data_IF_155991646016
#
_entry.id   IF_155991646016
#
_cell.length_a   1.000
_cell.length_b   1.000
_cell.length_c   1.000
_cell.angle_alpha   90.00
_cell.angle_beta   90.00
_cell.angle_gamma   90.00
#
_symmetry.space_group_name_H-M   'P 1'
#
loop_
_entity.id
_entity.type
_entity.pdbx_description
1 polymer ?
#
# COMPACT_ATOMS: atom_id res chain seq x y z
N UNK A 1 2.94 19.39 32.63
CA UNK A 1 4.15 18.91 33.88
C UNK A 1 2.55 19.01 35.26
N UNK A 2 2.21 17.77 34.85
CA UNK A 2 1.25 16.77 35.88
C UNK A 2 1.30 16.90 37.49
N UNK A 3 1.08 17.34 38.49
CA UNK A 3 1.41 17.28 39.85
C UNK A 3 0.55 16.60 40.27
N UNK A 4 0.39 14.83 40.73
CA UNK A 4 -0.75 14.68 41.57
C UNK A 4 -0.54 14.04 42.75
N UNK A 5 -0.19 15.31 43.45
CA UNK A 5 -0.34 15.54 45.31
C UNK A 5 -0.12 17.19 45.24
N UNK A 6 -0.92 18.09 44.83
CA UNK A 6 -1.54 19.65 45.53
C UNK A 6 -1.72 19.05 46.50
N UNK A 7 -1.12 20.11 47.56
CA UNK A 7 -1.60 20.10 48.73
C UNK A 7 -1.81 19.21 49.81
N UNK A 8 -0.92 18.30 49.34
CA UNK A 8 -0.84 16.65 50.43
C UNK A 8 -0.21 17.34 51.80
N UNK A 9 -0.13 16.68 53.05
CA UNK A 9 0.52 16.96 53.95
C UNK A 9 0.26 15.50 54.79
N UNK A 10 1.68 15.06 55.58
CA UNK A 10 1.55 13.94 56.68
C UNK A 10 1.22 12.65 55.82
N UNK A 11 1.88 12.74 54.57
CA UNK A 11 2.14 11.61 53.67
C UNK A 11 3.45 10.50 53.88
N UNK A 12 3.56 9.65 53.83
CA UNK A 12 4.66 8.43 53.53
C UNK A 12 4.33 7.00 52.30
N UNK A 13 5.44 7.73 51.84
CA UNK A 13 5.62 6.18 51.09
C UNK A 13 7.21 5.38 51.52
N UNK A 14 6.54 3.87 51.90
CA UNK A 14 7.65 3.26 51.96
C UNK A 14 8.26 2.81 50.81
N UNK A 15 7.13 2.49 49.39
CA UNK A 15 8.06 1.98 48.20
C UNK A 15 7.66 2.66 47.19
N UNK A 16 8.47 2.99 46.73
CA UNK A 16 7.53 4.51 45.25
C UNK A 16 8.32 3.08 44.13
N UNK A 17 7.34 2.31 43.15
CA UNK A 17 7.76 1.95 42.11
C UNK A 17 7.13 3.27 40.84
N UNK A 18 8.08 3.75 39.91
CA UNK A 18 7.65 4.72 39.04
C UNK A 18 7.71 3.89 37.65
N UNK A 19 6.95 3.22 36.85
CA UNK A 19 6.86 2.48 35.92
C UNK A 19 6.64 3.50 34.92
N UNK A 20 7.62 4.33 34.23
CA UNK A 20 7.56 4.82 33.02
C UNK A 20 7.45 4.19 31.81
N UNK A 21 6.20 4.11 31.49
CA UNK A 21 5.43 3.57 30.34
C UNK A 21 5.32 5.34 29.25
N UNK A 22 6.25 5.20 28.53
CA UNK A 22 6.48 5.52 27.29
C UNK A 22 5.04 5.30 26.82
N UNK A 23 4.50 6.87 26.24
CA UNK A 23 3.19 6.74 25.63
C UNK A 23 3.36 5.44 24.66
N UNK A 24 2.34 4.86 24.58
CA UNK A 24 1.89 3.80 23.41
C UNK A 24 2.83 4.23 22.36
N UNK A 25 3.39 3.48 22.03
CA UNK A 25 4.30 3.89 20.75
C UNK A 25 3.34 3.57 19.91
N UNK A 26 2.80 4.60 19.31
CA UNK A 26 1.55 4.67 17.89
C UNK A 26 1.59 3.42 17.30
N UNK A 27 0.36 2.34 17.03
CA UNK A 27 0.53 1.29 16.49
C UNK A 27 1.14 1.81 14.60
N UNK A 28 2.12 1.08 14.71
CA UNK A 28 3.17 1.44 13.13
C UNK A 28 2.48 0.92 12.13
N UNK A 29 1.50 0.26 12.17
CA UNK A 29 0.33 -0.01 10.87
C UNK A 29 -0.18 0.97 10.68
N UNK A 30 -0.93 1.85 12.05
CA UNK A 30 -1.98 2.97 11.69
C UNK A 30 -1.09 3.90 11.24
N UNK A 31 0.01 4.25 11.63
CA UNK A 31 1.05 5.10 10.82
C UNK A 31 1.39 4.71 9.56
N UNK A 32 1.84 3.70 9.34
CA UNK A 32 1.47 3.48 7.61
C UNK A 32 0.44 3.82 7.01
N UNK A 33 -0.73 3.40 7.54
CA UNK A 33 -2.30 3.46 6.98
C UNK A 33 -2.54 4.87 6.70
N UNK A 34 -1.99 5.91 8.03
CA UNK A 34 -2.00 7.46 7.47
C UNK A 34 -1.26 7.95 6.31
N UNK A 35 -0.51 7.58 5.56
CA UNK A 35 0.70 7.56 5.08
C UNK A 35 0.05 6.75 3.43
N UNK A 36 -0.68 6.40 2.75
CA UNK A 36 -1.06 5.68 1.86
C UNK A 36 -1.87 6.26 0.81
N UNK A 37 -1.69 6.42 -0.23
CA UNK A 37 -2.69 6.57 -1.11
C UNK A 37 -3.70 5.83 -1.40
N UNK A 38 -5.17 5.74 -0.22
CA UNK A 38 -6.20 5.32 -0.69
C UNK A 38 -6.26 5.21 -2.05
N UNK A 39 -6.78 6.28 -2.47
CA UNK A 39 -6.98 6.61 -3.69
C UNK A 39 -6.52 5.87 -4.99
N UNK A 40 -5.30 5.18 -4.91
CA UNK A 40 -4.61 4.32 -5.72
C UNK A 40 -4.75 3.20 -6.17
N UNK A 41 -5.55 2.08 -5.26
CA UNK A 41 -5.95 1.12 -4.74
C UNK A 41 -6.97 0.58 -5.94
N UNK A 42 -6.71 -0.39 -6.76
CA UNK A 42 -7.81 -0.63 -7.89
C UNK A 42 -8.92 -0.58 -7.62
N UNK A 43 -9.76 -0.83 -6.06
CA UNK A 43 -10.75 -0.90 -5.57
C UNK A 43 -11.63 -0.29 -4.94
N UNK A 44 -10.58 1.09 -5.15
CA UNK A 44 -10.98 2.43 -3.96
C UNK A 44 -11.94 3.22 -4.76
N UNK A 45 -12.99 3.64 -3.95
CA UNK A 45 -14.61 4.55 -4.19
C UNK A 45 -13.74 5.79 -5.26
N UNK A 46 -12.52 6.41 -5.60
CA UNK A 46 -12.40 7.51 -6.04
C UNK A 46 -11.66 6.63 -7.51
N UNK A 47 -12.26 5.62 -7.61
CA UNK A 47 -12.61 4.85 -8.69
C UNK A 47 -13.34 4.29 -9.04
N UNK A 48 -14.19 4.46 -8.89
CA UNK A 48 -15.70 4.04 -9.34
C UNK A 48 -16.32 4.11 -10.72
N UNK A 49 -15.43 5.59 -11.35
CA UNK A 49 -15.65 6.04 -12.48
C UNK A 49 -14.59 5.79 -13.38
N UNK A 50 -13.74 4.71 -13.23
CA UNK A 50 -12.62 4.69 -13.56
C UNK A 50 -13.29 3.26 -14.58
N UNK A 51 -12.39 3.31 -15.98
CA UNK A 51 -13.03 2.83 -16.98
C UNK A 51 -12.27 1.36 -16.83
N UNK A 52 -13.27 0.36 -17.28
CA UNK A 52 -13.06 -0.81 -17.40
C UNK A 52 -13.24 -1.08 -19.15
N UNK A 53 -12.76 -2.27 -19.17
CA UNK A 53 -13.15 -2.56 -20.74
C UNK A 53 -14.17 -3.26 -20.90
N UNK A 54 -15.27 -3.17 -21.67
CA UNK A 54 -16.44 -3.78 -22.08
C UNK A 54 -16.14 -4.88 -22.34
N UNK A 55 -17.50 -6.04 -21.50
CA UNK A 55 -17.57 -7.29 -21.69
C UNK A 55 -16.90 -7.83 -23.37
N UNK A 56 -16.15 -8.66 -23.57
CA UNK A 56 -15.94 -9.28 -24.72
C UNK A 56 -14.85 -8.36 -25.67
N UNK A 57 -14.25 -7.59 -25.24
CA UNK A 57 -13.29 -5.98 -25.73
C UNK A 57 -12.24 -6.59 -25.15
N UNK A 58 -10.72 -6.34 -25.95
CA UNK A 58 -9.83 -6.56 -26.01
C UNK A 58 -9.14 -7.88 -24.84
N UNK A 59 -9.81 -8.92 -24.99
CA UNK A 59 -9.87 -10.41 -24.05
C UNK A 59 -8.48 -10.84 -24.79
N UNK A 60 -8.09 -10.87 -25.75
CA UNK A 60 -6.19 -11.59 -26.02
C UNK A 60 -5.64 -10.68 -25.52
N UNK A 61 -5.24 -9.54 -25.37
CA UNK A 61 -3.99 -8.14 -24.42
C UNK A 61 -4.86 -8.88 -23.09
N UNK A 62 -5.62 -8.97 -22.37
CA UNK A 62 -5.79 -9.09 -20.89
C UNK A 62 -5.70 -10.74 -20.63
N UNK A 63 -5.67 -11.24 -21.62
CA UNK A 63 -5.36 -13.09 -21.61
C UNK A 63 -4.24 -13.10 -21.67
N UNK A 64 -3.56 -12.14 -22.46
CA UNK A 64 -1.81 -12.17 -22.60
C UNK A 64 -0.65 -11.65 -21.15
N UNK A 65 -1.82 -10.48 -20.59
CA UNK A 65 -0.83 -9.76 -19.58
C UNK A 65 -0.87 -10.75 -18.35
N UNK A 66 -2.48 -11.70 -18.13
CA UNK A 66 -2.68 -12.28 -17.14
C UNK A 66 -1.95 -13.52 -16.97
N UNK A 67 -1.98 -13.82 -18.10
CA UNK A 67 -0.75 -15.44 -18.63
C UNK A 67 0.11 -15.11 -18.12
N UNK A 68 1.50 -13.78 -18.45
CA UNK A 68 2.40 -13.68 -18.62
C UNK A 68 2.90 -13.18 -16.32
N UNK A 69 1.44 -12.77 -16.14
CA UNK A 69 0.95 -12.72 -14.26
C UNK A 69 1.44 -14.30 -13.57
N UNK A 70 1.03 -14.92 -14.28
CA UNK A 70 1.19 -16.28 -13.64
C UNK A 70 1.73 -17.56 -13.92
N UNK A 71 2.24 -16.98 -15.09
CA UNK A 71 3.18 -18.21 -15.71
C UNK A 71 4.74 -17.84 -16.11
N UNK A 72 4.69 -16.59 -15.98
CA UNK A 72 6.01 -16.18 -16.73
C UNK A 72 6.32 -15.21 -17.91
N UNK A 73 7.34 -14.90 -18.26
CA UNK A 73 7.31 -14.67 -19.56
C UNK A 73 7.53 -16.06 -20.73
N UNK A 74 7.38 -16.73 -21.64
CA UNK A 74 7.90 -18.22 -22.45
C UNK A 74 8.68 -17.94 -23.40
N UNK A 75 10.02 -16.93 -23.36
CA UNK A 75 11.11 -16.79 -23.59
C UNK A 75 11.98 -16.92 -22.17
N UNK A 76 12.65 -18.10 -22.45
CA UNK A 76 13.36 -18.34 -21.04
C UNK A 76 14.52 -17.31 -20.78
N UNK A 77 15.44 -16.78 -21.81
CA UNK A 77 15.76 -15.27 -21.65
C UNK A 77 15.47 -14.00 -21.21
N UNK A 78 14.25 -14.04 -21.06
CA UNK A 78 12.83 -12.94 -20.32
C UNK A 78 12.52 -12.83 -18.92
N UNK A 79 12.84 -14.49 -18.67
CA UNK A 79 12.53 -14.40 -17.20
C UNK A 79 13.25 -13.77 -15.95
N UNK A 80 13.89 -13.00 -16.44
CA UNK A 80 14.71 -12.32 -15.71
C UNK A 80 14.24 -10.77 -15.52
N UNK A 81 13.93 -10.16 -16.61
CA UNK A 81 12.52 -9.42 -17.12
C UNK A 81 11.66 -9.16 -16.38
N UNK A 82 11.21 -9.22 -15.00
CA UNK A 82 9.82 -8.90 -14.23
C UNK A 82 9.27 -7.87 -14.42
N UNK A 83 8.99 -6.99 -15.41
CA UNK A 83 8.28 -5.89 -15.69
C UNK A 83 7.66 -5.79 -17.44
N UNK A 84 6.14 -5.67 -17.11
CA UNK A 84 5.84 -6.16 -18.55
C UNK A 84 5.11 -4.15 -19.11
N UNK A 85 5.63 -3.74 -19.83
CA UNK A 85 5.37 -2.61 -20.48
C UNK A 85 3.94 -2.43 -21.19
N UNK A 86 3.02 -1.72 -21.00
CA UNK A 86 1.43 -2.25 -22.26
C UNK A 86 2.13 -0.54 -22.83
N UNK A 87 2.01 -0.20 -24.04
CA UNK A 87 2.12 0.62 -25.13
C UNK A 87 0.89 0.95 -25.88
N UNK A 88 0.92 2.04 -26.82
CA UNK A 88 -0.41 2.14 -27.74
C UNK A 88 -0.81 3.80 -27.77
N UNK A 89 -1.52 4.02 -28.93
CA UNK A 89 -1.45 5.48 -29.02
C UNK A 89 -2.71 6.22 -27.82
N UNK A 90 -2.37 7.26 -27.21
CA UNK A 90 -3.82 7.98 -26.10
C UNK A 90 -4.97 7.58 -26.84
N UNK A 91 -6.05 7.07 -25.93
CA UNK A 91 -7.08 7.26 -26.23
C UNK A 91 -7.64 5.59 -26.05
N UNK A 92 -6.74 5.16 -26.30
CA UNK A 92 -6.75 3.41 -26.85
C UNK A 92 -7.24 1.71 -25.60
N UNK A 93 -7.53 3.03 -24.65
CA UNK A 93 -8.02 2.09 -23.17
C UNK A 93 -6.72 1.42 -22.43
N UNK A 94 -5.55 1.62 -22.35
CA UNK A 94 -4.55 0.80 -21.70
C UNK A 94 -5.22 1.26 -20.42
N UNK A 95 -5.50 2.29 -19.35
CA UNK A 95 -6.00 2.30 -18.33
C UNK A 95 -7.38 1.44 -17.74
N UNK A 96 -8.34 1.03 -18.75
CA UNK A 96 -9.29 0.22 -18.54
C UNK A 96 -8.59 -1.14 -18.76
N UNK A 97 -7.83 -1.34 -20.12
CA UNK A 97 -7.21 -2.80 -19.66
C UNK A 97 -6.50 -3.02 -18.29
N UNK A 98 -5.40 -2.41 -18.01
CA UNK A 98 -4.65 -2.63 -16.73
C UNK A 98 -5.59 -2.73 -15.61
N UNK A 99 -7.09 -2.07 -15.62
CA UNK A 99 -8.54 -1.72 -14.57
C UNK A 99 -8.82 -3.27 -14.48
N UNK A 100 -8.60 -3.70 -15.22
CA UNK A 100 -9.85 -4.76 -16.12
C UNK A 100 -9.02 -6.48 -15.78
N UNK A 101 -7.69 -6.19 -16.29
CA UNK A 101 -6.37 -7.08 -15.61
C UNK A 101 -6.71 -7.27 -13.82
N UNK A 102 -6.45 -6.14 -13.18
CA UNK A 102 -6.48 -6.01 -11.94
C UNK A 102 -7.42 -6.48 -11.16
N UNK A 103 -9.17 -6.50 -11.41
CA UNK A 103 -10.07 -7.27 -11.00
C UNK A 103 -10.20 -8.58 -11.56
N UNK A 104 -9.23 -9.30 -12.41
CA UNK A 104 -9.33 -10.43 -12.86
C UNK A 104 -8.47 -11.33 -11.76
N UNK A 105 -6.53 -10.24 -11.82
CA UNK A 105 -6.08 -10.85 -10.83
C UNK A 105 -6.93 -10.71 -9.23
N UNK A 106 -7.97 -10.01 -8.98
CA UNK A 106 -8.29 -10.41 -7.41
C UNK A 106 -9.21 -11.26 -7.55
N UNK A 107 -9.89 -11.44 -8.20
CA UNK A 107 -10.83 -12.60 -8.15
C UNK A 107 -10.23 -14.07 -8.31
N UNK A 108 -9.01 -13.66 -9.23
CA UNK A 108 -8.25 -15.67 -8.93
C UNK A 108 -7.62 -15.20 -7.68
N UNK A 109 -7.29 -14.51 -6.66
CA UNK A 109 -6.34 -14.42 -5.73
C UNK A 109 -4.97 -14.25 -5.95
N UNK A 110 -4.67 -13.62 -6.97
CA UNK A 110 -3.18 -13.64 -7.26
C UNK A 110 -2.53 -12.32 -7.35
N UNK A 111 -3.64 -11.20 -7.06
CA UNK A 111 -3.43 -9.76 -6.79
C UNK A 111 -2.53 -9.30 -5.57
N UNK A 112 -1.03 -9.35 -5.71
CA UNK A 112 -0.57 -9.27 -4.26
C UNK A 112 -1.00 -7.38 -4.20
N UNK A 113 -0.53 -6.60 -4.97
CA UNK A 113 -0.86 -5.26 -4.58
C UNK A 113 -0.97 -4.25 -5.87
N UNK A 114 -1.59 -2.82 -5.96
CA UNK A 114 -1.84 -1.72 -7.19
C UNK A 114 -1.71 -0.71 -6.57
N UNK A 115 -1.23 0.08 -7.82
CA UNK A 115 -1.41 1.49 -7.27
C UNK A 115 -1.40 1.98 -9.18
N UNK A 116 -2.26 3.13 -8.94
CA UNK A 116 -2.74 3.81 -10.34
C UNK A 116 -2.66 5.40 -9.82
N UNK A 117 -1.48 6.05 -10.56
CA UNK A 117 -1.12 7.11 -10.47
C UNK A 117 -2.12 7.60 -11.62
N UNK A 118 -2.71 8.97 -11.09
CA UNK A 118 -3.34 9.93 -11.79
C UNK A 118 -3.02 11.29 -11.60
N UNK A 119 -3.12 12.26 -12.91
CA UNK A 119 -2.18 13.68 -12.37
C UNK A 119 -3.61 14.32 -12.11
N UNK A 120 -4.43 13.98 -11.99
CA UNK A 120 -6.20 14.83 -11.94
C UNK A 120 -6.71 14.17 -10.80
N UNK A 121 -6.16 13.38 -9.81
CA UNK A 121 -6.78 13.22 -8.82
C UNK A 121 -6.64 13.13 -7.39
N UNK A 122 -6.70 12.85 -6.66
CA UNK A 122 -5.94 13.30 -4.90
C UNK A 122 -4.34 13.79 -5.31
N UNK A 123 -4.18 14.79 -4.22
CA UNK A 123 -2.67 14.81 -4.21
C UNK A 123 -1.80 13.42 -3.50
N UNK A 124 -2.28 12.95 -3.20
CA UNK A 124 -1.58 11.72 -2.98
C UNK A 124 -1.43 10.50 -3.99
N UNK A 125 -2.32 10.48 -4.42
CA UNK A 125 -2.14 9.67 -5.87
C UNK A 125 -1.22 10.26 -7.12
N UNK A 126 -0.47 11.25 -6.92
CA UNK A 126 0.30 12.47 -7.44
C UNK A 126 1.64 12.25 -6.96
N UNK A 127 1.90 11.54 -5.67
CA UNK A 127 2.88 12.25 -4.83
C UNK A 127 3.71 11.22 -4.77
N UNK A 128 4.58 10.40 -5.38
CA UNK A 128 5.59 9.59 -4.61
C UNK A 128 6.41 9.06 -3.32
N UNK A 129 5.88 9.87 -2.62
CA UNK A 129 5.85 9.92 -0.96
C UNK A 129 5.12 8.55 -0.34
N UNK A 130 3.53 8.89 -1.18
CA UNK A 130 2.68 7.43 -0.52
C UNK A 130 2.95 6.34 -1.55
N UNK A 131 3.65 6.13 -2.77
CA UNK A 131 3.44 4.84 -3.24
C UNK A 131 4.10 3.85 -2.46
N UNK A 132 5.51 2.99 -1.90
CA UNK A 132 6.28 2.92 -1.12
C UNK A 132 5.02 2.42 0.44
N UNK A 133 4.70 3.27 0.72
CA UNK A 133 3.74 3.34 1.59
C UNK A 133 2.57 2.55 1.51
N UNK A 134 2.20 2.73 0.17
CA UNK A 134 0.78 1.97 -0.06
C UNK A 134 0.92 0.47 -0.35
N UNK A 135 1.90 0.51 -1.27
CA UNK A 135 2.82 -1.13 -1.53
C UNK A 135 2.47 -1.60 -0.49
N UNK A 136 3.54 -1.17 0.40
CA UNK A 136 3.65 -1.73 2.04
C UNK A 136 2.61 -2.13 2.95
N UNK A 137 1.56 -1.78 2.69
CA UNK A 137 0.57 -1.80 3.60
C UNK A 137 -0.29 -2.42 2.86
N UNK A 138 -0.46 -2.62 1.41
CA UNK A 138 -1.47 -3.82 1.02
C UNK A 138 -0.23 -4.99 0.61
N UNK A 139 0.57 -5.40 0.74
CA UNK A 139 1.88 -6.73 0.58
C UNK A 139 1.08 -7.14 2.25
N UNK A 140 1.50 -6.33 3.68
CA UNK A 140 0.94 -6.30 4.95
C UNK A 140 -0.22 -7.29 5.17
N UNK A 141 -1.15 -6.44 4.45
CA UNK A 141 -2.59 -7.10 4.08
C UNK A 141 -2.59 -8.80 3.63
N UNK A 142 -2.22 -8.68 2.35
CA UNK A 142 -1.78 -9.39 1.39
C UNK A 142 -1.04 -11.37 2.10
N UNK A 143 0.17 -10.61 2.89
CA UNK A 143 1.19 -11.37 3.52
C UNK A 143 0.81 -11.15 5.00
N UNK A 144 -0.24 -11.34 5.93
CA UNK A 144 0.05 -11.44 7.16
C UNK A 144 1.61 -11.12 7.94
N UNK A 145 2.35 -12.41 7.50
CA UNK A 145 3.64 -12.60 7.72
C UNK A 145 4.37 -11.33 8.19
N UNK A 146 4.93 -10.26 6.95
CA UNK A 146 4.73 -9.62 6.57
C UNK A 146 4.35 -8.03 7.65
N UNK A 147 3.49 -7.92 8.40
CA UNK A 147 2.77 -7.36 9.18
C UNK A 147 3.91 -7.00 10.37
N UNK A 148 4.24 -7.59 10.72
CA UNK A 148 5.84 -7.61 11.98
C UNK A 148 6.63 -7.13 11.35
N UNK A 149 7.16 -7.85 10.46
CA UNK A 149 8.48 -6.77 9.35
C UNK A 149 8.35 -5.55 9.64
N UNK A 150 7.31 -5.31 8.54
CA UNK A 150 6.64 -4.02 8.29
C UNK A 150 7.19 -3.04 9.62
N UNK A 151 5.97 -3.43 11.03
CA UNK A 151 5.63 -2.84 11.99
C UNK A 151 7.63 -2.42 13.19
N UNK A 152 8.00 -3.69 12.81
CA UNK A 152 9.64 -3.16 13.21
C UNK A 152 10.38 -2.73 12.52
N UNK A 153 10.09 -2.59 10.89
CA UNK A 153 11.06 -1.48 10.24
C UNK A 153 10.70 0.07 10.78
N UNK A 154 9.44 0.17 10.80
CA UNK A 154 8.72 1.72 11.37
C UNK A 154 9.47 2.07 12.22
N UNK A 155 8.90 1.30 13.91
CA UNK A 155 9.75 1.33 15.24
C UNK A 155 11.27 1.49 14.69
N UNK A 156 12.27 0.90 14.23
CA UNK A 156 13.59 0.88 14.43
C UNK A 156 14.18 2.13 13.15
N UNK A 157 13.15 3.14 12.57
CA UNK A 157 13.37 4.15 11.54
C UNK A 157 12.33 5.25 11.56
N UNK A 158 12.57 5.91 12.68
CA UNK A 158 11.41 6.90 12.43
C UNK A 158 11.33 7.92 11.66
N UNK A 159 12.29 8.42 10.91
CA UNK A 159 12.62 8.91 10.03
C UNK A 159 12.02 8.46 8.30
N UNK A 160 12.00 7.28 8.41
CA UNK A 160 11.66 6.39 7.54
C UNK A 160 10.45 7.50 5.93
N UNK A 161 9.33 7.56 6.67
CA UNK A 161 8.70 8.46 5.43
C UNK A 161 9.51 9.89 5.07
N UNK A 162 10.14 10.23 5.79
CA UNK A 162 10.43 11.74 5.69
C UNK A 162 12.10 11.36 4.52
N UNK A 163 12.33 10.28 4.29
CA UNK A 163 13.87 9.41 3.02
C UNK A 163 12.75 10.38 1.93
N UNK A 164 14.13 10.49 0.84
CA UNK A 164 13.80 10.21 -0.72
C UNK A 164 13.74 9.13 -1.11
N UNK A 165 12.39 8.73 -1.79
CA UNK A 165 12.12 7.73 -2.66
C UNK A 165 13.68 7.92 -4.19
#
# INVERSE_FOLDING_TARGET
MTTFFSDAHDFSVKELNVINVAPPAGDPLNDLASRIAAGALHDSDERCDAPKCHPETRVAVQGEIYSWIVHGDPDPRQKMVKIKWVTGPAGTGKTAIMGSVADTCKQDGVLAVTFFFSASASPDRRRKSAFIPTLAYQLAEYLPALKNLVAQAIRDKPLLFKKNL
#
